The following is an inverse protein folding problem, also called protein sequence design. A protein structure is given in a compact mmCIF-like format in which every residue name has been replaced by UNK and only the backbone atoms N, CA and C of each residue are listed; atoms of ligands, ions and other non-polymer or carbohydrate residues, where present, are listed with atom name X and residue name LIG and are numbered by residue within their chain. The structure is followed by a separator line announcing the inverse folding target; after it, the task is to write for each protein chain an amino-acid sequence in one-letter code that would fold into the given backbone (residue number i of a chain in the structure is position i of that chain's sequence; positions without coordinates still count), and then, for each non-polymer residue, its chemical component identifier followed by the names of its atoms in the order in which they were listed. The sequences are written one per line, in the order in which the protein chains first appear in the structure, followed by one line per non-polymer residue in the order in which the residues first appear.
data_IF_296395912107
#
_entry.id   IF_296395912107
#
_cell.length_a   1.000
_cell.length_b   1.000
_cell.length_c   1.000
_cell.angle_alpha   90.00
_cell.angle_beta   90.00
_cell.angle_gamma   90.00
#
_symmetry.space_group_name_H-M   'P 1'
#
loop_
_entity.id
_entity.type
_entity.pdbx_description
1 polymer ?
#
# COMPACT_ATOMS: atom_id res chain seq x y z
N UNK A 1 34.42 6.36 24.56
CA UNK A 1 34.75 7.97 25.09
C UNK A 1 34.42 8.59 23.90
N UNK A 2 34.30 9.80 24.04
CA UNK A 2 33.69 11.20 23.10
C UNK A 2 32.72 11.05 22.14
N UNK A 3 31.22 10.85 23.33
CA UNK A 3 30.14 11.72 22.24
C UNK A 3 30.67 13.24 22.60
N UNK A 4 30.53 14.29 20.81
CA UNK A 4 30.27 15.61 20.97
C UNK A 4 30.00 16.19 19.47
N UNK A 5 29.21 16.65 20.22
CA UNK A 5 28.63 18.39 19.35
C UNK A 5 28.70 18.29 17.99
N UNK A 6 27.46 18.31 17.35
CA UNK A 6 26.98 19.17 16.38
C UNK A 6 25.20 19.52 16.40
N UNK A 7 24.74 20.86 16.74
CA UNK A 7 23.31 21.02 16.83
C UNK A 7 23.46 22.54 16.63
N UNK A 8 22.66 23.14 15.40
CA UNK A 8 22.30 24.61 15.32
C UNK A 8 21.73 25.38 16.31
N UNK A 9 21.98 26.49 16.82
CA UNK A 9 21.20 27.02 17.77
C UNK A 9 19.52 27.44 17.05
N UNK A 10 18.74 27.44 18.09
CA UNK A 10 17.53 27.57 18.05
C UNK A 10 17.24 28.01 19.42
N UNK A 11 17.24 29.65 19.38
CA UNK A 11 16.96 30.34 20.39
C UNK A 11 15.94 30.35 21.57
N UNK A 12 15.91 30.61 22.42
CA UNK A 12 14.65 30.48 23.70
C UNK A 12 13.81 31.80 24.39
N UNK A 13 13.40 32.49 23.96
CA UNK A 13 12.35 33.83 24.36
C UNK A 13 11.27 33.46 23.20
N UNK A 14 9.94 33.84 24.13
CA UNK A 14 9.34 34.07 25.27
C UNK A 14 8.54 34.00 25.68
N UNK A 15 8.01 34.26 26.76
CA UNK A 15 6.68 33.67 27.51
C UNK A 15 5.06 34.21 27.14
N UNK A 16 4.09 33.45 27.56
CA UNK A 16 2.92 33.67 27.70
C UNK A 16 2.72 34.79 27.81
N UNK A 17 1.11 35.15 27.15
CA UNK A 17 0.06 35.74 27.96
C UNK A 17 -1.10 35.99 26.61
N UNK A 18 -2.30 35.82 27.10
CA UNK A 18 -3.50 36.44 26.47
C UNK A 18 -3.73 37.56 25.75
N UNK A 19 -4.80 38.26 24.38
CA UNK A 19 -5.40 39.02 24.71
C UNK A 19 -6.49 38.39 23.68
N UNK A 20 -8.01 38.55 24.05
CA UNK A 20 -8.98 38.73 23.03
C UNK A 20 -9.29 40.16 23.38
N UNK A 21 -9.59 40.99 21.99
CA UNK A 21 -10.98 41.87 22.70
C UNK A 21 -11.89 41.27 21.87
N UNK A 22 -13.14 42.33 21.86
CA UNK A 22 -14.28 41.61 21.01
C UNK A 22 -15.18 43.13 19.91
N UNK A 23 -16.17 42.30 19.48
CA UNK A 23 -17.03 43.24 18.89
C UNK A 23 -16.93 44.42 17.56
N UNK A 24 -17.68 44.08 16.44
CA UNK A 24 -18.74 44.81 15.83
C UNK A 24 -18.16 45.89 15.05
N UNK A 25 -18.10 45.52 13.35
CA UNK A 25 -18.68 46.65 12.59
C UNK A 25 -19.12 46.46 11.50
N UNK A 26 -20.02 46.91 11.01
CA UNK A 26 -21.23 46.76 10.35
C UNK A 26 -21.06 47.75 8.60
N UNK A 27 -21.84 47.40 7.89
CA UNK A 27 -22.05 47.95 6.43
C UNK A 27 -20.79 48.34 5.88
N UNK A 28 -20.45 47.84 4.30
CA UNK A 28 -21.69 47.83 3.03
C UNK A 28 -21.31 47.33 2.55
N UNK A 29 -22.74 47.41 1.73
CA UNK A 29 -23.18 46.39 0.40
C UNK A 29 -22.35 46.76 -0.85
N UNK A 30 -22.57 45.77 -1.90
CA UNK A 30 -22.60 46.09 -3.54
C UNK A 30 -23.24 45.27 -4.14
N UNK A 31 -24.59 45.20 -4.45
CA UNK A 31 -25.28 43.93 -5.43
C UNK A 31 -24.45 43.95 -6.73
N UNK A 32 -24.57 42.83 -7.62
CA UNK A 32 -24.33 42.82 -8.70
C UNK A 32 -24.92 41.36 -9.08
N UNK A 33 -26.61 41.44 -9.30
CA UNK A 33 -27.27 40.74 -9.98
C UNK A 33 -27.47 40.33 -11.41
N UNK A 34 -27.00 39.20 -11.97
CA UNK A 34 -27.58 38.81 -13.13
C UNK A 34 -28.75 37.45 -13.17
N UNK A 35 -29.22 37.40 -13.66
CA UNK A 35 -30.43 36.35 -14.05
C UNK A 35 -30.49 36.10 -15.13
N UNK A 36 -30.54 34.64 -14.64
CA UNK A 36 -30.90 33.72 -16.47
C UNK A 36 -32.32 32.83 -16.16
N UNK A 37 -33.06 33.12 -17.35
CA UNK A 37 -33.87 32.73 -16.88
C UNK A 37 -34.68 31.69 -17.29
N UNK A 38 -35.54 30.75 -16.40
CA UNK A 38 -36.51 29.65 -17.20
C UNK A 38 -37.29 29.54 -18.00
N UNK A 39 -36.76 28.81 -18.48
CA UNK A 39 -37.90 28.48 -19.83
C UNK A 39 -38.28 27.14 -19.63
N UNK A 40 -39.44 26.69 -19.52
CA UNK A 40 -40.27 25.38 -19.64
C UNK A 40 -40.66 25.33 -21.40
N UNK A 41 -40.81 24.24 -21.86
CA UNK A 41 -41.82 23.50 -22.71
C UNK A 41 -41.82 22.27 -22.37
N UNK A 42 -43.02 21.79 -23.41
CA UNK A 42 -44.09 20.71 -23.64
C UNK A 42 -43.46 19.70 -24.59
N UNK A 43 -43.76 18.49 -24.02
CA UNK A 43 -44.00 17.24 -24.89
C UNK A 43 -44.59 17.61 -25.96
N UNK A 44 -44.42 16.95 -27.01
CA UNK A 44 -45.36 15.53 -26.94
C UNK A 44 -44.61 14.37 -28.19
N UNK A 45 -44.90 12.59 -28.39
CA UNK A 45 -44.51 11.82 -29.24
C UNK A 45 -45.43 11.80 -29.98
N UNK A 46 -44.84 10.99 -31.31
CA UNK A 46 -45.71 10.13 -31.79
C UNK A 46 -45.55 9.27 -32.26
N UNK A 47 -46.13 8.02 -32.24
CA UNK A 47 -45.92 6.23 -32.52
C UNK A 47 -46.07 6.35 -33.94
N UNK A 48 -45.18 5.35 -35.00
CA UNK A 48 -45.79 3.95 -35.71
C UNK A 48 -44.80 3.71 -36.25
N UNK A 49 -44.47 2.24 -36.14
CA UNK A 49 -44.63 0.94 -37.57
C UNK A 49 -44.83 -0.48 -36.65
N UNK A 50 -45.32 -0.69 -37.68
CA UNK A 50 -45.83 -2.43 -36.64
C UNK A 50 -46.02 -3.88 -37.58
N UNK A 51 -44.96 -4.57 -37.42
CA UNK A 51 -45.51 -5.92 -37.85
C UNK A 51 -45.80 -6.39 -39.09
N UNK A 52 -45.68 -7.60 -39.20
CA UNK A 52 -45.64 -8.85 -38.62
C UNK A 52 -43.86 -9.44 -39.13
N UNK A 53 -43.59 -10.87 -39.46
CA UNK A 53 -44.48 -12.09 -38.96
C UNK A 53 -43.15 -13.29 -39.03
N UNK A 54 -43.69 -14.09 -38.14
CA UNK A 54 -43.23 -16.04 -38.47
C UNK A 54 -41.71 -16.43 -38.75
N UNK A 55 -40.86 -17.91 -38.47
CA UNK A 55 -41.76 -18.64 -37.55
C UNK A 55 -41.15 -19.77 -36.83
N UNK A 56 -41.30 -20.39 -36.33
CA UNK A 56 -40.94 -21.83 -35.58
C UNK A 56 -39.76 -21.84 -34.71
N UNK A 57 -39.73 -22.66 -33.47
CA UNK A 57 -40.80 -23.02 -32.80
C UNK A 57 -40.56 -24.64 -31.57
N UNK A 58 -41.42 -24.50 -30.92
CA UNK A 58 -41.16 -25.74 -29.65
C UNK A 58 -40.46 -25.55 -28.44
N UNK A 59 -41.82 -25.09 -27.07
CA UNK A 59 -42.31 -26.27 -26.46
C UNK A 59 -41.24 -26.61 -25.50
N UNK A 60 -41.53 -26.30 -23.92
CA UNK A 60 -42.32 -27.14 -23.03
C UNK A 60 -43.14 -26.70 -21.84
N UNK A 61 -43.99 -27.16 -21.15
CA UNK A 61 -45.33 -26.51 -20.49
C UNK A 61 -45.07 -26.22 -18.96
N UNK A 62 -46.25 -26.03 -18.15
CA UNK A 62 -45.87 -25.15 -16.66
C UNK A 62 -46.50 -26.48 -16.00
N UNK A 63 -46.33 -26.47 -14.89
CA UNK A 63 -47.17 -26.77 -13.64
C UNK A 63 -47.10 -26.17 -11.83
N UNK A 64 -48.68 -25.64 -11.64
CA UNK A 64 -48.82 -25.02 -10.39
C UNK A 64 -47.88 -24.83 -9.27
N UNK A 65 -47.86 -23.61 -8.50
CA UNK A 65 -48.92 -22.92 -8.00
C UNK A 65 -49.47 -23.46 -6.51
N UNK A 66 -49.25 -22.84 -5.72
CA UNK A 66 -49.84 -22.85 -4.47
C UNK A 66 -49.93 -21.10 -3.51
N UNK A 67 -51.10 -20.74 -3.72
CA UNK A 67 -51.41 -19.57 -2.75
C UNK A 67 -51.85 -19.41 -1.77
N UNK A 68 -51.61 -19.18 -0.15
CA UNK A 68 -52.81 -19.29 0.68
C UNK A 68 -52.46 -17.71 0.82
N UNK A 69 -53.57 -16.92 1.14
CA UNK A 69 -53.91 -15.90 1.35
C UNK A 69 -55.08 -15.59 2.70
N UNK A 70 -53.98 -14.12 3.17
CA UNK A 70 -54.74 -13.92 5.03
C UNK A 70 -55.28 -12.45 4.48
N UNK A 71 -55.90 -11.48 4.45
CA UNK A 71 -56.02 -10.16 4.73
C UNK A 71 -56.67 -10.10 5.72
N UNK A 72 -55.94 -8.88 6.70
CA UNK A 72 -57.16 -8.25 7.83
C UNK A 72 -56.63 -7.01 7.70
N UNK A 73 -57.66 -5.88 7.79
CA UNK A 73 -56.61 -3.96 7.41
C UNK A 73 -56.42 -3.84 8.60
N UNK A 74 -56.05 -2.34 8.14
CA UNK A 74 -55.73 -1.25 9.69
C UNK A 74 -54.73 -1.29 9.82
N UNK A 75 -53.78 -0.77 10.58
CA UNK A 75 -53.50 0.73 10.45
C UNK A 75 -52.32 1.96 9.99
N UNK A 76 -52.36 3.14 10.19
CA UNK A 76 -51.51 3.49 9.58
C UNK A 76 -49.98 4.93 10.82
N UNK A 77 -48.94 4.91 10.32
CA UNK A 77 -48.42 5.52 10.73
C UNK A 77 -46.68 4.65 11.59
N UNK A 78 -45.87 5.45 11.26
CA UNK A 78 -44.67 4.98 12.08
C UNK A 78 -43.74 4.35 11.76
N UNK A 79 -43.47 3.83 10.47
CA UNK A 79 -42.03 3.36 9.86
C UNK A 79 -41.30 3.56 8.83
N UNK A 80 -40.71 4.92 8.89
CA UNK A 80 -39.71 5.39 7.89
C UNK A 80 -38.08 5.41 8.41
N UNK A 81 -37.78 5.60 9.48
CA UNK A 81 -36.62 5.98 10.39
C UNK A 81 -35.85 4.26 10.90
N UNK A 82 -36.78 3.59 11.09
CA UNK A 82 -35.65 2.10 11.23
C UNK A 82 -35.09 1.56 10.35
N UNK A 83 -35.33 1.74 9.17
CA UNK A 83 -34.31 1.51 7.84
C UNK A 83 -33.41 1.86 7.27
N UNK A 84 -33.44 3.28 7.89
CA UNK A 84 -32.00 4.21 7.63
C UNK A 84 -31.14 3.75 8.45
N UNK A 85 -30.83 3.24 9.28
CA UNK A 85 -29.94 2.87 10.37
C UNK A 85 -29.43 0.99 10.42
N UNK A 86 -29.82 0.86 9.77
CA UNK A 86 -29.61 -0.82 9.47
C UNK A 86 -28.76 -1.23 8.09
N UNK A 87 -28.36 -0.20 7.24
CA UNK A 87 -27.35 0.53 6.36
C UNK A 87 -26.15 0.79 6.66
N UNK A 88 -26.01 1.16 8.19
CA UNK A 88 -24.96 1.79 9.07
C UNK A 88 -23.63 0.43 9.40
N UNK A 89 -23.29 0.42 7.90
CA UNK A 89 -21.56 -0.19 7.60
C UNK A 89 -21.47 -1.35 8.19
N UNK A 90 -22.00 -2.35 7.74
CA UNK A 90 -21.33 -3.44 7.37
C UNK A 90 -19.73 -3.75 7.16
N UNK A 91 -19.04 -3.52 8.26
CA UNK A 91 -17.72 -3.73 8.43
C UNK A 91 -17.07 -4.61 7.56
N UNK A 92 -16.42 -4.64 6.53
CA UNK A 92 -15.94 -6.40 6.53
C UNK A 92 -15.21 -7.38 7.08
N UNK A 93 -15.97 -8.13 7.51
CA UNK A 93 -15.53 -8.78 8.57
C UNK A 93 -13.96 -10.01 8.33
N UNK A 94 -13.02 -9.16 9.02
CA UNK A 94 -11.87 -9.82 8.69
C UNK A 94 -11.72 -10.83 9.02
N UNK A 95 -10.60 -11.70 8.56
CA UNK A 95 -10.40 -13.06 9.47
C UNK A 95 -9.26 -12.46 10.78
N UNK A 96 -9.19 -11.58 11.05
CA UNK A 96 -8.77 -11.10 12.54
C UNK A 96 -9.88 -11.34 13.38
N UNK A 97 -11.25 -11.00 12.75
CA UNK A 97 -12.24 -10.80 13.79
C UNK A 97 -12.78 -12.10 13.49
N UNK A 98 -12.73 -13.23 12.76
CA UNK A 98 -12.80 -14.53 13.23
C UNK A 98 -11.88 -15.33 13.95
N UNK A 99 -11.06 -15.38 13.46
CA UNK A 99 -9.98 -15.93 14.21
C UNK A 99 -9.37 -15.87 15.48
N UNK A 100 -8.90 -14.34 15.73
CA UNK A 100 -8.34 -14.10 16.80
C UNK A 100 -8.33 -13.08 18.07
N UNK A 101 -8.31 -13.81 19.44
CA UNK A 101 -9.17 -12.96 20.36
C UNK A 101 -8.94 -11.86 20.60
N UNK A 102 -10.36 -10.87 20.58
CA UNK A 102 -10.74 -9.79 20.91
C UNK A 102 -9.38 -8.62 21.61
N UNK A 103 -8.61 -8.98 22.29
CA UNK A 103 -7.85 -8.53 23.09
C UNK A 103 -6.53 -8.23 21.95
N UNK A 104 -6.35 -8.65 21.20
CA UNK A 104 -5.25 -8.94 20.38
C UNK A 104 -5.46 -8.05 18.78
N UNK A 105 -6.82 -8.01 18.74
CA UNK A 105 -6.80 -7.39 17.42
C UNK A 105 -6.48 -5.68 17.55
N UNK A 106 -6.66 -4.65 18.16
CA UNK A 106 -5.54 -3.78 18.34
C UNK A 106 -4.15 -3.59 17.94
N UNK A 107 -3.73 -4.65 18.14
CA UNK A 107 -2.03 -4.74 18.34
C UNK A 107 -2.06 -5.43 16.37
N UNK A 108 -2.87 -5.92 16.09
CA UNK A 108 -3.01 -6.89 15.10
C UNK A 108 -3.10 -5.64 13.79
N UNK A 109 -4.05 -4.97 14.30
CA UNK A 109 -4.39 -3.82 13.28
C UNK A 109 -3.34 -2.29 13.11
N UNK A 110 -2.42 -2.35 14.74
CA UNK A 110 -1.45 -1.61 14.66
C UNK A 110 -0.55 -2.49 13.62
N UNK A 111 0.22 -3.24 13.83
CA UNK A 111 0.71 -3.83 12.93
C UNK A 111 0.30 -4.25 11.45
N UNK A 112 -0.55 -3.23 11.16
CA UNK A 112 -1.30 -4.23 9.73
C UNK A 112 -0.95 -5.65 9.12
N UNK A 113 -1.43 -6.51 10.09
CA UNK A 113 -1.65 -7.69 9.59
C UNK A 113 -3.08 -7.28 8.78
N UNK A 114 -3.79 -7.20 9.07
CA UNK A 114 -5.48 -6.75 8.32
C UNK A 114 -5.24 -6.28 6.51
N UNK A 115 -3.75 -5.58 6.30
CA UNK A 115 -3.47 -5.39 5.03
C UNK A 115 -2.10 -5.52 4.26
N UNK A 116 -2.25 -7.27 4.50
CA UNK A 116 -0.63 -8.28 4.35
C UNK A 116 0.20 -7.87 2.87
N UNK A 117 -0.35 -6.68 1.91
CA UNK A 117 0.50 -6.05 0.99
C UNK A 117 1.50 -5.57 1.01
N UNK A 118 1.63 -4.95 2.34
CA UNK A 118 3.27 -4.00 2.65
C UNK A 118 4.33 -5.58 3.09
N UNK A 119 3.81 -6.37 3.77
CA UNK A 119 4.71 -7.93 4.06
C UNK A 119 5.07 -8.35 2.59
N UNK A 120 4.21 -8.13 1.84
CA UNK A 120 4.42 -9.14 0.21
C UNK A 120 5.45 -8.38 -0.43
N UNK A 121 5.87 -6.83 -0.21
CA UNK A 121 6.44 -6.15 -0.86
C UNK A 121 7.86 -6.12 -0.57
N UNK A 122 8.00 -6.40 1.28
CA UNK A 122 9.05 -6.34 1.72
C UNK A 122 9.99 -8.00 1.92
N UNK A 123 8.86 -8.55 1.68
CA UNK A 123 9.33 -9.78 1.39
C UNK A 123 9.86 -10.40 0.02
N UNK A 124 9.26 -9.76 -0.95
CA UNK A 124 9.85 -10.40 -2.01
C UNK A 124 11.41 -9.83 -2.62
N UNK A 125 11.82 -9.32 -2.53
CA UNK A 125 13.32 -8.79 -2.65
C UNK A 125 14.04 -9.99 -2.11
N UNK A 126 13.56 -10.17 -0.59
CA UNK A 126 14.03 -11.09 0.36
C UNK A 126 14.27 -12.78 -1.00
N UNK A 127 12.55 -12.85 -1.08
CA UNK A 127 12.85 -14.08 -1.91
C UNK A 127 13.60 -14.32 -3.21
N UNK A 128 13.29 -13.15 -3.99
CA UNK A 128 13.94 -13.27 -4.87
C UNK A 128 15.40 -13.44 -4.63
N UNK A 129 16.07 -13.03 -3.68
CA UNK A 129 17.90 -12.62 -3.48
C UNK A 129 18.21 -14.20 -2.49
N UNK A 130 17.09 -14.80 -1.83
CA UNK A 130 17.36 -15.95 -1.51
C UNK A 130 17.32 -16.86 -2.87
N UNK A 131 17.25 -16.83 -3.56
CA UNK A 131 16.59 -17.98 -4.57
C UNK A 131 17.33 -18.11 -5.54
N UNK A 132 17.93 -16.52 -6.07
CA UNK A 132 19.15 -16.31 -7.17
C UNK A 132 20.39 -16.71 -6.27
N UNK A 133 20.30 -16.63 -5.46
CA UNK A 133 21.82 -17.20 -4.39
C UNK A 133 21.52 -18.95 -3.81
N UNK A 134 20.63 -19.67 -4.87
CA UNK A 134 20.49 -20.90 -4.70
C UNK A 134 21.19 -21.15 -5.83
N UNK A 135 21.90 -22.75 -5.53
CA UNK A 135 22.77 -23.53 -7.03
C UNK A 135 21.67 -23.94 -7.89
N UNK A 136 22.53 -24.60 -9.09
CA UNK A 136 22.27 -24.89 -10.21
C UNK A 136 21.26 -26.24 -9.31
N UNK A 137 20.11 -26.68 -10.32
CA UNK A 137 19.64 -27.78 -9.81
C UNK A 137 18.96 -28.17 -8.33
N UNK A 138 18.75 -26.84 -7.63
CA UNK A 138 18.28 -27.05 -6.10
C UNK A 138 17.20 -25.69 -5.85
N UNK A 139 16.85 -26.12 -4.67
CA UNK A 139 15.67 -25.25 -4.57
C UNK A 139 15.84 -24.13 -3.62
N UNK A 140 15.67 -22.87 -3.40
CA UNK A 140 15.80 -22.06 -2.72
C UNK A 140 15.99 -22.61 -0.84
N UNK A 141 16.89 -21.97 -0.39
CA UNK A 141 16.99 -22.72 1.28
C UNK A 141 15.80 -21.99 2.00
N UNK A 142 15.22 -23.42 2.55
CA UNK A 142 13.78 -23.12 3.16
C UNK A 142 13.64 -22.46 4.53
N UNK A 143 14.64 -22.80 4.92
CA UNK A 143 15.20 -21.90 6.64
C UNK A 143 15.13 -20.39 6.30
N UNK A 144 16.71 -19.90 5.25
CA UNK A 144 16.09 -18.78 4.52
C UNK A 144 14.94 -17.98 4.34
N UNK A 145 14.37 -18.55 3.45
CA UNK A 145 12.69 -18.35 3.13
C UNK A 145 11.99 -17.91 4.68
N UNK A 146 11.79 -18.72 5.23
CA UNK A 146 11.39 -19.10 6.50
C UNK A 146 11.79 -17.42 7.57
N UNK A 147 12.68 -17.48 7.52
CA UNK A 147 13.74 -16.42 8.57
C UNK A 147 12.86 -14.95 7.99
N UNK A 148 13.37 -14.74 6.91
CA UNK A 148 13.15 -13.62 5.65
C UNK A 148 11.63 -13.55 5.78
N UNK A 149 10.63 -14.46 5.24
CA UNK A 149 9.43 -14.23 5.71
C UNK A 149 8.83 -13.42 6.58
N UNK A 150 9.07 -14.32 8.12
CA UNK A 150 8.89 -13.54 9.19
C UNK A 150 9.73 -12.35 9.67
N UNK A 151 10.81 -12.32 9.37
CA UNK A 151 11.20 -10.58 9.70
C UNK A 151 10.54 -9.63 9.02
N UNK A 152 10.09 -10.08 7.44
CA UNK A 152 9.44 -9.27 6.60
C UNK A 152 8.20 -8.77 7.29
N UNK A 153 7.33 -9.85 8.09
CA UNK A 153 6.09 -9.79 8.43
C UNK A 153 6.48 -8.71 10.05
N UNK A 154 7.38 -9.17 10.68
CA UNK A 154 7.74 -8.38 12.18
C UNK A 154 8.32 -6.99 11.60
N UNK A 155 9.26 -6.91 10.78
CA UNK A 155 9.78 -5.51 10.18
C UNK A 155 8.50 -4.63 9.65
N UNK A 156 8.10 -5.01 8.76
CA UNK A 156 6.58 -4.38 8.28
C UNK A 156 5.86 -4.09 9.72
N UNK A 157 5.71 -4.72 10.23
CA UNK A 157 4.44 -4.19 11.57
C UNK A 157 5.52 -3.40 12.73
N UNK A 158 6.88 -3.66 12.57
CA UNK A 158 7.50 -2.56 13.24
C UNK A 158 7.28 -1.08 13.00
N UNK A 159 7.62 -1.03 11.62
CA UNK A 159 7.10 0.12 10.62
C UNK A 159 6.00 0.73 10.63
N UNK A 160 4.71 0.19 10.64
CA UNK A 160 3.83 0.39 11.35
C UNK A 160 3.62 1.35 12.64
N UNK A 161 3.91 0.16 13.35
CA UNK A 161 3.73 0.48 14.84
C UNK A 161 4.45 2.42 15.23
N UNK A 162 6.06 2.27 14.60
CA UNK A 162 6.19 3.43 14.95
C UNK A 162 5.50 4.66 14.11
N UNK A 163 5.30 4.37 12.94
CA UNK A 163 4.22 5.58 12.19
C UNK A 163 3.41 6.36 12.75
N UNK A 164 2.95 4.98 13.49
CA UNK A 164 1.28 5.27 14.24
C UNK A 164 1.44 5.90 15.94
N UNK A 165 3.01 5.67 16.09
CA UNK A 165 3.21 6.09 17.76
C UNK A 165 3.36 7.70 16.87
N UNK A 166 4.43 7.92 15.66
CA UNK A 166 5.13 9.23 15.46
C UNK A 166 3.88 10.42 14.89
N UNK A 167 2.85 9.60 14.22
CA UNK A 167 1.94 10.27 13.76
C UNK A 167 0.81 10.62 14.22
N UNK A 168 0.41 10.33 15.67
CA UNK A 168 -0.61 10.43 16.47
C UNK A 168 -1.45 11.43 16.38
N UNK A 169 -0.62 13.28 16.68
CA UNK A 169 -1.61 13.74 16.89
C UNK A 169 -1.90 14.37 15.46
N UNK A 170 -1.28 13.88 14.05
CA UNK A 170 -1.74 14.32 12.85
C UNK A 170 -2.58 13.53 12.13
N UNK A 171 -2.65 12.22 12.77
CA UNK A 171 -3.90 10.99 12.38
C UNK A 171 -5.13 11.34 13.06
N UNK A 172 -5.18 11.76 14.07
CA UNK A 172 -6.16 12.30 15.63
C UNK A 172 -6.99 13.29 14.19
N UNK A 173 -6.48 14.05 13.29
CA UNK A 173 -7.07 15.54 12.63
C UNK A 173 -7.27 14.78 11.02
N UNK A 174 -7.37 13.74 11.07
CA UNK A 174 -7.42 13.02 9.13
C UNK A 174 -8.53 11.68 9.17
N UNK A 175 -9.69 12.28 8.74
CA UNK A 175 -11.26 11.53 8.26
C UNK A 175 -10.06 9.36 7.95
N UNK A 176 -9.42 9.56 7.17
CA UNK A 176 -8.83 8.64 7.34
C UNK A 176 -7.95 7.34 7.94
N UNK A 177 -7.23 8.52 9.02
CA UNK A 177 -6.47 7.78 10.05
C UNK A 177 -7.37 7.96 11.52
N UNK A 178 -7.86 8.21 11.74
CA UNK A 178 -8.44 9.50 13.11
C UNK A 178 -9.08 7.55 13.65
N UNK A 179 -9.38 6.69 12.75
CA UNK A 179 -9.56 5.13 13.71
C UNK A 179 -8.33 4.42 13.89
N UNK A 180 -7.02 4.61 13.56
CA UNK A 180 -5.94 4.20 13.91
C UNK A 180 -5.68 3.70 15.34
N UNK A 181 -5.31 2.43 15.94
CA UNK A 181 -5.58 2.33 16.80
C UNK A 181 -4.96 3.19 18.55
N UNK A 182 -3.68 3.86 18.08
CA UNK A 182 -3.16 4.55 18.82
C UNK A 182 -3.43 6.16 18.78
N UNK A 183 -4.26 6.53 17.33
CA UNK A 183 -4.67 7.91 17.29
C UNK A 183 -6.07 8.05 18.16
N UNK A 184 -7.51 6.81 17.77
CA UNK A 184 -7.99 6.81 18.07
C UNK A 184 -7.96 6.53 20.17
N UNK A 185 -6.93 5.98 20.53
CA UNK A 185 -6.67 5.78 21.63
C UNK A 185 -7.41 4.54 22.37
N UNK A 186 -7.03 3.26 21.54
CA UNK A 186 -7.51 2.20 21.97
C UNK A 186 -6.37 1.15 22.60
N UNK A 187 -5.01 1.77 22.15
CA UNK A 187 -3.78 1.47 22.52
C UNK A 187 -2.97 2.50 22.71
N UNK A 188 -2.70 2.43 23.94
CA UNK A 188 -2.22 3.75 24.91
C UNK A 188 -0.51 3.98 24.29
N UNK A 189 0.44 4.99 24.24
CA UNK A 189 1.36 5.31 23.39
C UNK A 189 2.48 4.49 24.16
N UNK A 190 2.32 3.99 25.62
CA UNK A 190 3.14 3.11 26.31
C UNK A 190 3.19 1.97 26.09
N UNK A 191 2.20 1.20 25.64
CA UNK A 191 1.45 -0.12 24.95
C UNK A 191 2.19 -0.10 23.88
N UNK A 192 2.20 0.74 22.40
CA UNK A 192 2.53 0.62 21.85
C UNK A 192 4.21 0.68 21.29
N UNK A 193 5.10 1.30 22.62
CA UNK A 193 6.39 1.40 22.76
C UNK A 193 6.70 -0.24 23.06
N UNK A 194 5.71 -0.52 23.87
CA UNK A 194 6.03 -2.18 24.62
C UNK A 194 6.39 -3.40 22.76
N UNK A 195 5.38 -2.87 22.20
CA UNK A 195 4.70 -3.60 21.10
C UNK A 195 5.91 -3.65 19.96
N UNK A 196 6.33 -2.47 19.95
CA UNK A 196 7.50 -1.63 19.30
C UNK A 196 8.64 -2.65 19.72
N UNK A 197 8.96 -2.56 20.63
CA UNK A 197 10.03 -3.08 21.51
C UNK A 197 10.02 -4.82 21.17
N UNK A 198 9.12 -5.45 21.38
CA UNK A 198 8.74 -6.85 20.94
C UNK A 198 8.69 -7.22 19.90
N UNK A 199 8.15 -6.59 18.68
CA UNK A 199 8.74 -6.63 17.72
C UNK A 199 10.13 -6.95 16.62
N UNK A 200 10.82 -5.51 17.35
CA UNK A 200 12.33 -5.65 17.50
C UNK A 200 13.09 -6.33 18.34
N UNK A 201 12.67 -6.93 19.23
CA UNK A 201 13.21 -7.83 19.73
C UNK A 201 13.24 -9.68 18.77
N UNK A 202 12.18 -9.64 18.17
CA UNK A 202 11.87 -10.82 17.78
C UNK A 202 13.26 -10.56 16.24
N UNK A 203 12.27 -9.36 15.66
CA UNK A 203 13.84 -9.11 14.55
C UNK A 203 14.93 -9.10 14.73
N UNK A 204 15.84 -8.94 16.18
CA UNK A 204 16.82 -9.34 16.34
C UNK A 204 17.17 -10.47 17.01
N UNK A 205 16.08 -11.20 17.09
CA UNK A 205 16.29 -12.92 17.19
C UNK A 205 16.72 -13.47 15.95
N UNK A 206 15.24 -12.79 14.79
CA UNK A 206 15.80 -13.70 13.31
C UNK A 206 17.21 -13.05 12.62
N UNK A 207 17.59 -12.06 13.36
CA UNK A 207 19.34 -11.37 12.75
C UNK A 207 19.98 -11.91 13.05
N UNK A 208 20.18 -12.46 14.94
CA UNK A 208 21.56 -12.81 15.00
C UNK A 208 21.42 -14.43 14.84
N UNK A 209 20.86 -15.13 13.70
CA UNK A 209 20.33 -16.42 13.35
C UNK A 209 21.32 -16.26 12.09
N UNK A 210 21.39 -15.25 11.43
CA UNK A 210 22.36 -15.17 10.01
C UNK A 210 24.14 -14.93 10.37
N UNK A 211 24.26 -14.77 9.45
CA UNK A 211 26.21 -15.17 9.32
C UNK A 211 26.67 -13.75 9.67
N UNK A 212 27.60 -13.74 9.94
CA UNK A 212 28.01 -12.34 10.44
C UNK A 212 28.21 -11.02 9.90
N UNK A 213 28.45 -11.70 8.18
CA UNK A 213 27.68 -10.81 7.04
C UNK A 213 26.92 -9.76 7.04
N UNK A 214 26.02 -11.45 7.16
CA UNK A 214 24.99 -10.71 7.25
C UNK A 214 23.99 -9.57 8.56
N UNK A 215 24.40 -10.07 9.12
CA UNK A 215 24.28 -9.28 11.03
C UNK A 215 24.97 -8.00 10.92
N UNK A 216 26.08 -7.80 10.12
CA UNK A 216 26.68 -5.67 10.18
C UNK A 216 25.87 -5.46 8.84
N UNK A 217 25.55 -6.17 7.75
CA UNK A 217 24.18 -5.61 6.41
C UNK A 217 23.10 -5.36 6.99
N UNK A 218 22.63 -6.23 7.99
CA UNK A 218 21.51 -6.41 8.47
C UNK A 218 21.16 -4.96 9.01
N UNK A 219 22.18 -4.69 9.95
CA UNK A 219 22.27 -3.76 11.18
C UNK A 219 22.60 -1.87 10.07
N UNK A 220 23.30 -2.16 9.16
CA UNK A 220 23.61 -1.03 8.32
C UNK A 220 21.79 -0.05 7.90
N UNK A 221 20.69 -1.68 7.49
CA UNK A 221 19.71 -0.92 7.40
C UNK A 221 19.06 -0.05 8.07
N UNK A 222 19.48 0.05 9.48
CA UNK A 222 18.50 0.97 10.29
C UNK A 222 19.11 2.51 9.50
N UNK A 223 19.94 2.85 9.34
CA UNK A 223 20.45 4.20 8.78
C UNK A 223 19.48 4.58 7.53
N UNK A 224 18.90 3.87 6.80
CA UNK A 224 18.04 4.04 6.25
C UNK A 224 16.49 4.28 6.93
N UNK A 225 15.92 2.97 7.38
CA UNK A 225 14.97 2.90 8.43
C UNK A 225 14.83 4.41 9.09
N UNK A 226 15.44 4.66 10.39
CA UNK A 226 15.24 5.79 10.46
C UNK A 226 15.43 7.07 10.24
N UNK A 227 16.11 7.39 8.81
CA UNK A 227 15.78 8.45 8.49
C UNK A 227 14.56 8.62 7.53
N UNK A 228 14.13 7.39 6.75
CA UNK A 228 13.09 7.31 5.89
C UNK A 228 12.04 8.82 6.24
N UNK A 229 11.45 8.42 7.72
CA UNK A 229 9.94 9.18 7.94
C UNK A 229 10.55 10.98 7.57
N UNK A 230 11.64 11.69 7.93
CA UNK A 230 12.02 12.73 7.61
C UNK A 230 11.68 13.01 5.91
N UNK A 231 12.59 12.33 5.22
CA UNK A 231 12.05 12.33 3.65
C UNK A 231 11.51 12.75 2.76
N UNK A 232 9.84 12.51 3.75
CA UNK A 232 8.91 12.98 3.16
C UNK A 232 8.49 14.66 3.25
N UNK A 233 9.02 14.96 4.04
CA UNK A 233 9.30 16.40 4.81
C UNK A 233 10.60 17.26 3.70
N UNK A 234 11.75 16.25 3.46
CA UNK A 234 12.89 17.28 2.97
C UNK A 234 13.19 17.30 1.52
N UNK A 235 12.39 16.04 0.84
CA UNK A 235 12.28 15.65 -0.88
C UNK A 235 11.47 15.16 -1.30
N UNK A 236 10.74 15.48 -2.24
CA UNK A 236 10.06 15.29 -3.89
C UNK A 236 9.97 13.85 -4.05
N UNK A 237 10.67 13.14 -3.52
CA UNK A 237 11.42 11.85 -3.78
C UNK A 237 11.54 10.63 -2.44
N UNK A 238 10.11 10.92 -1.93
CA UNK A 238 10.05 9.49 -0.22
C UNK A 238 10.05 8.51 -1.16
N UNK A 239 9.23 8.23 -2.26
CA UNK A 239 9.19 7.05 -3.02
C UNK A 239 10.44 6.16 -3.28
N UNK A 240 11.51 7.18 -3.96
CA UNK A 240 13.12 6.61 -4.03
C UNK A 240 13.42 5.69 -2.66
N UNK A 241 13.53 6.65 -1.86
CA UNK A 241 14.04 6.31 -0.54
C UNK A 241 13.28 5.07 0.21
N UNK A 242 11.93 4.85 0.05
CA UNK A 242 11.02 4.05 0.31
C UNK A 242 11.80 2.66 -0.29
N UNK A 243 12.12 3.22 -1.72
CA UNK A 243 12.43 1.88 -2.31
C UNK A 243 13.87 1.06 -2.04
N UNK A 244 14.63 2.32 -1.57
CA UNK A 244 16.22 1.82 -1.11
C UNK A 244 16.21 1.25 0.62
N UNK A 245 14.89 1.69 1.27
CA UNK A 245 14.56 0.96 2.48
C UNK A 245 13.75 -0.68 2.37
N UNK A 246 13.00 -0.44 1.45
CA UNK A 246 12.17 -1.68 1.06
C UNK A 246 12.69 -2.93 0.24
N UNK A 247 13.59 -2.23 -0.52
CA UNK A 247 14.03 -3.50 -1.37
C UNK A 247 15.87 -3.90 -0.24
N UNK A 248 15.97 -3.67 0.74
CA UNK A 248 17.41 -3.25 1.58
C UNK A 248 17.24 -5.20 1.67
N UNK A 249 16.05 -6.39 1.53
CA UNK A 249 16.12 -7.64 1.55
C UNK A 249 16.93 -8.29 0.29
N UNK A 250 16.92 -7.63 -0.75
CA UNK A 250 17.71 -8.35 -1.94
C UNK A 250 19.17 -8.42 -1.92
N UNK A 251 19.74 -7.36 -1.10
CA UNK A 251 21.13 -7.39 -0.18
C UNK A 251 21.50 -8.19 0.43
N UNK A 252 20.55 -8.90 1.66
CA UNK A 252 20.93 -9.08 2.66
C UNK A 252 20.50 -10.55 2.55
N UNK A 253 19.52 -10.98 1.08
CA UNK A 253 18.90 -12.19 1.08
C UNK A 253 20.35 -13.31 0.57
N UNK A 254 20.75 -12.53 -0.80
CA UNK A 254 21.99 -13.46 -1.53
C UNK A 254 23.23 -13.57 -0.22
N UNK A 255 23.55 -11.91 0.76
CA UNK A 255 24.43 -12.61 1.74
C UNK A 255 24.36 -13.30 2.93
N UNK A 256 22.99 -13.86 3.02
CA UNK A 256 22.56 -14.50 4.23
C UNK A 256 23.05 -16.02 3.64
N UNK A 257 22.93 -16.59 2.26
CA UNK A 257 23.19 -17.62 1.54
C UNK A 257 24.21 -17.87 1.45
N UNK A 258 25.49 -16.68 0.76
CA UNK A 258 26.77 -16.92 0.11
C UNK A 258 27.61 -16.49 1.00
N UNK A 259 27.24 -15.75 2.12
CA UNK A 259 28.49 -15.43 3.23
C UNK A 259 29.23 -13.61 2.63
N UNK A 260 28.75 -13.37 1.73
CA UNK A 260 29.17 -11.97 0.92
C UNK A 260 28.19 -11.31 -0.28
N UNK A 261 28.81 -10.29 -1.30
CA UNK A 261 27.79 -9.56 -1.53
C UNK A 261 28.31 -9.89 -3.17
N UNK A 262 27.99 -10.61 -4.10
CA UNK A 262 28.04 -10.34 -5.65
C UNK A 262 27.84 -9.11 -5.96
N UNK A 263 28.30 -7.98 -6.36
CA UNK A 263 28.08 -6.94 -6.98
C UNK A 263 27.32 -7.03 -8.12
N UNK A 264 27.98 -7.65 -8.89
CA UNK A 264 27.37 -7.69 -10.63
C UNK A 264 26.48 -8.59 -10.59
N UNK A 265 25.42 -9.01 -9.49
CA UNK A 265 24.08 -9.96 -9.44
C UNK A 265 23.68 -9.16 -8.75
N UNK A 266 24.18 -8.54 -7.49
CA UNK A 266 23.09 -8.42 -6.74
C UNK A 266 22.86 -6.76 -6.48
N UNK A 267 23.74 -5.68 -7.29
CA UNK A 267 23.41 -4.49 -7.23
C UNK A 267 22.20 -3.99 -8.16
N UNK A 268 22.14 -4.76 -9.59
CA UNK A 268 21.29 -4.60 -10.63
C UNK A 268 19.97 -5.30 -9.86
N UNK A 269 19.99 -6.50 -9.10
CA UNK A 269 18.42 -7.23 -8.11
C UNK A 269 17.92 -5.77 -7.41
N UNK A 270 19.01 -5.29 -6.75
CA UNK A 270 18.58 -4.29 -5.23
C UNK A 270 17.72 -3.18 -6.22
N UNK A 271 18.55 -2.12 -7.46
CA UNK A 271 17.85 -1.22 -8.10
C UNK A 271 16.66 -1.48 -8.77
N UNK A 272 16.47 -2.71 -9.55
CA UNK A 272 15.37 -3.38 -9.54
C UNK A 272 14.11 -3.69 -8.74
N UNK A 273 14.34 -3.44 -7.92
CA UNK A 273 13.25 -3.15 -6.42
C UNK A 273 13.13 -1.97 -6.15
N UNK A 274 14.46 -0.77 -6.53
CA UNK A 274 14.05 0.00 -5.88
C UNK A 274 12.93 1.09 -7.34
N UNK A 275 13.01 0.41 -8.45
CA UNK A 275 12.47 0.90 -9.55
C UNK A 275 11.32 0.35 -9.37
N UNK A 276 10.96 -0.62 -8.96
CA UNK A 276 9.26 -1.07 -9.09
C UNK A 276 8.64 -0.80 -7.98
N UNK A 277 9.84 -0.11 -6.80
CA UNK A 277 8.85 0.67 -5.50
C UNK A 277 8.44 1.97 -6.23
N UNK A 278 9.45 2.86 -7.57
CA UNK A 278 9.12 4.21 -7.71
C UNK A 278 8.35 3.67 -8.30
N UNK A 279 7.45 2.64 -9.09
CA UNK A 279 6.07 2.45 -9.84
C UNK A 279 5.18 2.30 -8.97
N UNK A 280 5.20 0.96 -8.19
CA UNK A 280 3.86 0.76 -7.46
C UNK A 280 3.89 2.28 -6.36
N UNK A 281 4.45 2.81 -5.86
CA UNK A 281 4.33 3.67 -4.68
C UNK A 281 3.94 4.66 -5.18
N UNK A 282 4.42 5.37 -6.16
CA UNK A 282 4.05 6.70 -6.90
C UNK A 282 2.73 6.50 -7.20
N UNK A 283 2.08 5.36 -8.07
CA UNK A 283 0.79 4.80 -8.26
C UNK A 283 -0.17 5.23 -6.33
N UNK A 284 0.51 4.35 -5.51
CA UNK A 284 -0.38 4.36 -4.52
C UNK A 284 -0.61 5.89 -3.76
N UNK A 285 0.87 6.43 -4.12
CA UNK A 285 0.78 7.99 -3.49
C UNK A 285 -0.67 8.92 -4.55
N UNK A 286 -0.97 8.94 -5.26
CA UNK A 286 -2.07 9.11 -5.77
C UNK A 286 -3.44 9.40 -4.83
N UNK A 287 -3.49 8.51 -4.04
CA UNK A 287 -4.49 8.35 -3.28
C UNK A 287 -4.79 9.86 -2.68
N UNK A 288 -3.64 10.28 -2.26
CA UNK A 288 -3.26 11.33 -1.04
C UNK A 288 -2.78 12.08 -1.24
N UNK A 289 -3.30 12.43 -2.74
CA UNK A 289 -2.44 13.90 -3.35
C UNK A 289 -2.93 14.84 -2.90
N UNK A 290 -4.37 14.76 -2.60
CA UNK A 290 -4.94 16.35 -2.10
C UNK A 290 -4.90 16.61 -0.85
N UNK A 291 -4.77 15.54 0.20
CA UNK A 291 -4.50 15.45 1.53
C UNK A 291 -3.06 16.23 1.63
N UNK A 292 -1.85 15.50 0.88
CA UNK A 292 -0.95 15.80 0.55
C UNK A 292 -0.46 17.38 0.51
N UNK A 293 -1.18 17.95 -0.92
CA UNK A 293 -0.79 18.99 -1.12
C UNK A 293 -1.90 20.13 0.34
N UNK A 294 -2.38 19.89 0.95
CA UNK A 294 -3.18 20.60 1.72
C UNK A 294 -2.42 20.46 3.04
N UNK A 295 -1.31 19.54 3.41
CA UNK A 295 -0.43 19.38 4.54
C UNK A 295 0.89 19.40 4.12
N UNK A 296 1.08 20.23 3.11
CA UNK A 296 2.46 20.51 2.75
C UNK A 296 3.39 19.18 2.36
N UNK A 297 3.18 18.05 2.37
CA UNK A 297 3.99 16.72 2.31
C UNK A 297 4.19 16.69 0.77
N UNK A 298 5.33 16.13 0.40
CA UNK A 298 5.99 15.99 -0.82
C UNK A 298 6.47 14.90 -0.95
N UNK A 299 5.79 14.72 -2.57
CA UNK A 299 5.84 13.04 -2.88
C UNK A 299 5.68 12.96 -4.60
N UNK A 300 6.41 11.79 -5.38
CA UNK A 300 6.72 11.57 -6.24
C UNK A 300 5.04 12.23 -7.37
N UNK A 301 4.21 11.81 -7.13
CA UNK A 301 2.53 11.70 -7.42
C UNK A 301 2.57 13.74 -7.63
N UNK A 302 3.32 14.28 -6.34
CA UNK A 302 3.14 15.67 -6.87
C UNK A 302 3.97 16.80 -7.79
N UNK A 303 5.36 15.84 -7.92
CA UNK A 303 6.55 15.87 -8.57
C UNK A 303 6.45 15.60 -10.16
N UNK A 304 5.50 14.80 -10.31
CA UNK A 304 5.41 13.82 -11.85
C UNK A 304 3.81 14.83 -12.30
N UNK A 305 2.79 14.81 -11.54
CA UNK A 305 1.12 15.00 -11.96
C UNK A 305 0.36 14.24 -13.29
N UNK A 306 1.04 15.23 -14.40
CA UNK A 306 0.11 14.19 -15.60
C UNK A 306 1.02 13.35 -16.16
N UNK A 307 2.18 13.41 -16.06
CA UNK A 307 3.72 12.95 -16.63
C UNK A 307 3.67 11.59 -14.96
N UNK A 308 2.90 10.78 -14.36
CA UNK A 308 3.18 10.14 -13.92
C UNK A 308 3.10 9.09 -14.72
N UNK A 309 2.31 8.58 -15.45
CA UNK A 309 2.28 6.93 -16.16
C UNK A 309 3.69 7.58 -17.15
N UNK A 310 4.07 8.40 -17.78
CA UNK A 310 5.48 7.93 -18.70
C UNK A 310 6.81 8.02 -17.95
N UNK A 311 6.94 8.75 -16.39
CA UNK A 311 7.62 8.32 -15.24
C UNK A 311 8.05 7.00 -15.48
N UNK A 312 6.48 6.34 -14.42
CA UNK A 312 6.21 4.95 -14.40
C UNK A 312 7.00 3.68 -15.47
N UNK A 313 6.50 4.16 -16.53
CA UNK A 313 6.98 3.69 -17.62
C UNK A 313 8.89 3.60 -17.74
N UNK A 314 9.17 4.65 -17.80
CA UNK A 314 10.87 4.62 -17.56
C UNK A 314 11.36 3.88 -16.43
N UNK A 315 10.66 3.80 -15.12
CA UNK A 315 10.78 3.24 -13.91
C UNK A 315 10.31 1.60 -14.05
N UNK A 316 9.19 1.19 -15.09
CA UNK A 316 9.29 -0.08 -15.39
C UNK A 316 10.12 -0.87 -16.64
N UNK A 317 10.41 0.42 -17.10
CA UNK A 317 11.73 -0.38 -18.09
C UNK A 317 13.01 -0.61 -17.48
N UNK A 318 13.32 0.58 -16.50
CA UNK A 318 14.71 -0.02 -15.93
C UNK A 318 14.69 -1.09 -14.52
N UNK A 319 13.30 -1.25 -14.04
CA UNK A 319 13.18 -2.37 -13.26
C UNK A 319 13.45 -3.89 -13.77
N UNK A 320 12.61 -3.65 -15.07
CA UNK A 320 12.80 -5.08 -15.60
C UNK A 320 14.26 -4.81 -16.48
N UNK A 321 14.92 -4.34 -17.06
CA UNK A 321 16.53 -3.98 -17.62
C UNK A 321 17.46 -4.76 -16.44
N UNK A 322 17.09 -4.32 -15.35
CA UNK A 322 17.76 -4.28 -14.07
C UNK A 322 17.85 -5.98 -13.45
N UNK A 323 16.57 -6.54 -13.45
CA UNK A 323 15.89 -7.98 -13.55
C UNK A 323 16.79 -8.92 -14.58
N UNK A 324 16.94 -8.20 -16.02
CA UNK A 324 17.30 -8.71 -16.73
C UNK A 324 19.08 -8.82 -16.39
N UNK A 325 19.41 -8.05 -16.25
CA UNK A 325 20.87 -7.73 -16.00
C UNK A 325 21.77 -8.41 -14.69
N UNK A 326 20.64 -9.06 -13.83
CA UNK A 326 20.96 -9.74 -12.87
C UNK A 326 20.77 -11.08 -12.56
N UNK A 327 19.89 -11.52 -13.43
CA UNK A 327 19.57 -12.75 -14.11
C UNK A 327 20.78 -13.16 -14.81
N UNK A 328 20.93 -12.62 -15.97
CA UNK A 328 21.92 -12.77 -16.67
C UNK A 328 23.56 -12.64 -16.40
N UNK A 329 23.39 -11.83 -15.53
CA UNK A 329 25.09 -11.87 -14.74
C UNK A 329 25.15 -13.46 -13.61
N UNK A 330 23.82 -13.54 -12.97
CA UNK A 330 23.47 -14.74 -12.45
C UNK A 330 23.29 -16.55 -13.07
N UNK A 331 23.47 -15.82 -14.74
CA UNK A 331 23.38 -17.41 -15.06
C UNK A 331 22.39 -18.16 -15.32
N UNK A 332 21.06 -17.53 -15.18
CA UNK A 332 19.78 -18.32 -14.91
C UNK A 332 19.14 -18.76 -16.10
N UNK A 333 18.31 -20.00 -16.05
CA UNK A 333 18.24 -20.43 -17.21
C UNK A 333 16.45 -19.62 -17.71
N UNK A 334 16.30 -20.50 -19.10
CA UNK A 334 15.48 -19.43 -19.59
C UNK A 334 13.70 -18.88 -18.93
N UNK A 335 13.79 -20.10 -18.08
CA UNK A 335 12.08 -19.54 -17.08
C UNK A 335 11.80 -18.41 -16.14
N UNK A 336 12.85 -17.93 -16.49
CA UNK A 336 13.24 -16.55 -15.42
C UNK A 336 12.92 -15.52 -16.52
N UNK A 337 13.66 -15.37 -17.67
CA UNK A 337 13.29 -14.57 -18.93
C UNK A 337 11.72 -14.90 -19.43
N UNK A 338 10.80 -16.11 -19.06
CA UNK A 338 9.75 -15.74 -19.71
C UNK A 338 8.91 -15.40 -18.38
N UNK A 339 9.72 -15.46 -17.39
CA UNK A 339 8.54 -14.80 -16.03
C UNK A 339 8.79 -13.11 -16.57
N UNK A 340 10.18 -12.67 -16.77
CA UNK A 340 10.43 -11.18 -17.13
C UNK A 340 9.18 -10.63 -17.84
N UNK A 341 8.97 -11.60 -19.19
CA UNK A 341 7.88 -11.06 -20.01
C UNK A 341 6.43 -11.14 -19.88
N UNK A 342 6.01 -12.12 -19.23
CA UNK A 342 4.66 -11.82 -18.08
C UNK A 342 4.96 -10.96 -17.06
N UNK A 343 6.01 -10.44 -16.37
CA UNK A 343 6.01 -9.84 -15.17
C UNK A 343 5.85 -7.94 -16.06
N UNK A 344 6.34 -7.78 -17.06
CA UNK A 344 6.53 -6.77 -17.93
C UNK A 344 5.18 -6.44 -18.56
N UNK A 345 4.77 -7.51 -19.11
CA UNK A 345 2.67 -7.44 -19.23
C UNK A 345 2.08 -6.94 -18.30
N UNK A 346 2.08 -7.39 -17.07
CA UNK A 346 1.84 -6.80 -15.28
C UNK A 346 1.72 -5.51 -15.46
N UNK A 347 3.30 -4.84 -15.40
CA UNK A 347 3.86 -3.38 -15.49
C UNK A 347 2.82 -2.63 -16.41
N UNK A 348 3.08 -3.14 -17.64
CA UNK A 348 2.42 -2.25 -18.71
C UNK A 348 0.95 -1.92 -18.70
N UNK A 349 0.43 -3.53 -17.95
CA UNK A 349 -0.79 -3.26 -17.96
C UNK A 349 -1.52 -2.15 -16.63
N UNK A 350 -1.00 -2.24 -15.37
CA UNK A 350 -0.88 -1.41 -14.40
C UNK A 350 -0.79 0.05 -14.75
N UNK A 351 0.16 0.10 -15.06
CA UNK A 351 0.73 1.67 -15.73
C UNK A 351 -0.64 2.24 -16.69
N UNK A 352 -0.72 1.18 -17.53
CA UNK A 352 -1.52 2.06 -18.89
C UNK A 352 -2.65 2.36 -18.31
N UNK A 353 -3.31 1.26 -17.73
CA UNK A 353 -4.76 1.17 -17.49
C UNK A 353 -5.33 1.99 -16.05
N UNK A 354 -4.23 2.36 -15.18
CA UNK A 354 -4.34 2.75 -13.80
C UNK A 354 -5.11 4.35 -13.87
N UNK A 355 -6.23 4.59 -13.32
CA UNK A 355 -6.67 5.43 -12.97
C UNK A 355 -6.11 6.44 -11.94
N UNK A 356 -5.44 7.50 -12.25
CA UNK A 356 -5.03 8.03 -11.03
C UNK A 356 -5.55 8.94 -10.50
N UNK A 357 -6.82 8.99 -10.83
CA UNK A 357 -8.06 10.44 -9.86
C UNK A 357 -8.78 9.38 -8.93
N UNK A 358 -8.86 7.89 -9.46
CA UNK A 358 -9.63 6.91 -8.84
C UNK A 358 -8.37 6.28 -7.65
N UNK A 359 -8.86 6.85 -6.18
CA UNK A 359 -8.38 5.89 -4.89
C UNK A 359 -8.49 4.52 -5.34
N UNK A 360 -9.66 3.88 -5.36
CA UNK A 360 -9.92 2.60 -5.42
C UNK A 360 -8.76 1.81 -6.57
N UNK A 361 -9.05 2.33 -7.75
CA UNK A 361 -8.04 1.58 -8.77
C UNK A 361 -6.78 1.73 -8.31
N UNK A 362 -6.25 2.75 -7.52
CA UNK A 362 -4.99 3.36 -7.64
C UNK A 362 -4.78 1.82 -6.04
N UNK A 363 -5.53 1.84 -5.38
CA UNK A 363 -5.14 0.57 -4.29
C UNK A 363 -5.42 -0.43 -4.86
N UNK A 364 -6.00 -0.94 -5.84
CA UNK A 364 -6.31 -2.24 -6.56
C UNK A 364 -4.49 -2.73 -7.28
N UNK A 365 -4.48 -1.24 -7.79
CA UNK A 365 -3.39 -1.61 -8.75
C UNK A 365 -1.85 -1.72 -7.60
N UNK A 366 -2.03 -1.14 -6.68
CA UNK A 366 -1.26 -1.28 -5.82
C UNK A 366 -1.33 -2.71 -4.79
N UNK A 367 -2.47 -3.24 -4.58
CA UNK A 367 -2.57 -4.55 -4.08
C UNK A 367 -1.99 -5.59 -5.19
N UNK A 368 -2.25 -5.13 -6.28
CA UNK A 368 -1.81 -6.60 -7.53
C UNK A 368 -0.65 -6.81 -7.70
N UNK A 369 0.64 -5.77 -7.01
CA UNK A 369 2.39 -5.93 -7.16
C UNK A 369 2.06 -7.03 -6.17
N UNK A 370 1.71 -7.73 -5.09
CA UNK A 370 1.84 -9.35 -4.81
C UNK A 370 2.15 -10.30 -6.05
N UNK A 371 1.53 -10.08 -7.39
CA UNK A 371 1.41 -10.76 -8.08
C UNK A 371 3.11 -10.77 -8.95
N UNK A 372 3.00 -9.34 -9.22
CA UNK A 372 4.30 -9.36 -9.69
C UNK A 372 5.60 -9.82 -9.16
N UNK A 373 5.96 -9.84 -7.86
CA UNK A 373 6.38 -10.44 -7.06
C UNK A 373 6.85 -12.47 -6.73
N UNK A 374 5.53 -12.80 -6.86
CA UNK A 374 5.24 -14.23 -7.34
C UNK A 374 5.51 -14.67 -8.21
N UNK A 375 5.62 -13.73 -9.61
CA UNK A 375 5.70 -14.14 -11.32
C UNK A 375 7.26 -14.41 -11.45
N UNK A 376 8.37 -13.02 -10.55
CA UNK A 376 9.07 -13.10 -10.51
C UNK A 376 10.00 -14.24 -9.92
N UNK A 377 9.97 -14.44 -8.50
CA UNK A 377 10.00 -15.71 -8.13
C UNK A 377 9.93 -16.66 -8.25
N UNK A 378 8.94 -17.24 -9.18
CA UNK A 378 8.32 -18.56 -9.65
C UNK A 378 9.47 -18.38 -10.93
N UNK A 379 9.68 -17.58 -11.58
CA UNK A 379 10.45 -17.67 -12.41
C UNK A 379 12.15 -17.84 -12.00
N UNK A 380 12.56 -17.32 -11.12
CA UNK A 380 14.00 -17.54 -10.75
C UNK A 380 13.81 -19.33 -9.89
N UNK A 381 12.78 -19.00 -9.34
CA UNK A 381 12.58 -21.06 -8.57
C UNK A 381 12.54 -21.65 -10.19
N UNK A 382 11.87 -21.72 -10.86
CA UNK A 382 11.55 -22.94 -11.93
C UNK A 382 12.84 -22.88 -12.76
N UNK A 383 13.84 -21.71 -12.87
CA UNK A 383 15.06 -21.41 -13.50
C UNK A 383 15.87 -22.56 -12.89
N UNK A 384 16.43 -21.91 -11.33
CA UNK A 384 17.21 -22.76 -10.77
C UNK A 384 16.57 -24.33 -10.42
N UNK A 385 15.87 -24.82 -10.80
CA UNK A 385 15.80 -26.15 -10.73
C UNK A 385 15.85 -26.92 -12.02
N UNK A 386 15.92 -26.00 -12.92
CA UNK A 386 15.82 -26.66 -14.77
C UNK A 386 17.45 -26.20 -15.03
N UNK A 387 18.14 -25.81 -14.14
CA UNK A 387 19.33 -25.36 -14.51
C UNK A 387 20.41 -26.33 -13.99
#
# INVERSE_FOLDING_TARGET
MAIALWLPRISRSTTRRFLKPSSSLTLFSVSHSHNYIVTSNRSPIPRLFTVPNQSHGREWVSVSEVRLGYVSHISTAGKSDENRSRDAQVADVSWIDLYLPRQIHPYVRLARLDKPIGTWLLAWPCMWSISLAANPGHLPDIKMMTLFGCGALLLRGAGCTINDLLDRDIDTMVERTKLRPVASGIITPFQGICFLGFQLLLGLGILLQLNNYSRILGASSLLLVFSYPLMKRLTFWPQAYLGLTFNWGALLGWAAVKGNIDPAIVLPLYASGVFWTLVYDTIYAHQDKEDDVRVGIKSTALRFGDLTKQWNMGFGAACISSLALSGYNAEIGWPFYASLVAASGQLAWQISTVDLSSRDDCNKKFVSNKWFGAIIFSGIVLARISS
#
